data_IF_591200997381
#
_entry.id   IF_591200997381
#
_cell.length_a   1.000
_cell.length_b   1.000
_cell.length_c   1.000
_cell.angle_alpha   90.00
_cell.angle_beta   90.00
_cell.angle_gamma   90.00
#
_symmetry.space_group_name_H-M   'P 1'
#
loop_
_entity.id
_entity.type
_entity.pdbx_description
1 polymer ?
#
# COMPACT_ATOMS: atom_id res chain seq x y z
N UNK A 1 59.79 28.55 -42.62
CA UNK A 1 57.93 27.51 -42.22
C UNK A 1 58.95 25.84 -42.11
N UNK A 2 58.30 26.15 -40.34
CA UNK A 2 58.76 24.44 -40.28
C UNK A 2 58.27 23.11 -40.82
N UNK A 3 58.56 22.44 -41.11
CA UNK A 3 57.76 21.31 -41.91
C UNK A 3 56.89 20.43 -40.77
N UNK A 4 57.54 21.24 -39.78
CA UNK A 4 56.51 20.13 -38.57
C UNK A 4 55.10 20.36 -38.38
N UNK A 5 54.50 21.86 -38.54
CA UNK A 5 53.03 22.06 -38.41
C UNK A 5 52.47 21.45 -39.50
N UNK A 6 53.07 21.22 -40.94
CA UNK A 6 52.10 20.60 -41.80
C UNK A 6 51.47 18.91 -41.79
N UNK A 7 52.63 18.26 -40.65
CA UNK A 7 52.24 16.84 -40.44
C UNK A 7 51.37 17.28 -39.29
N UNK A 8 51.10 17.83 -38.39
CA UNK A 8 50.81 18.16 -36.97
C UNK A 8 49.23 18.46 -37.87
N UNK A 9 48.94 19.07 -38.72
CA UNK A 9 47.16 19.40 -39.10
C UNK A 9 46.96 18.77 -40.11
N UNK A 10 48.22 17.24 -40.78
CA UNK A 10 47.27 16.40 -41.45
C UNK A 10 46.71 15.35 -40.49
N UNK A 11 48.05 14.94 -39.75
CA UNK A 11 47.50 14.26 -38.31
C UNK A 11 46.28 14.40 -37.88
N UNK A 12 45.58 15.17 -37.63
CA UNK A 12 44.99 15.72 -37.15
C UNK A 12 43.78 16.00 -37.55
N UNK A 13 43.52 15.69 -39.31
CA UNK A 13 42.66 15.86 -40.42
C UNK A 13 42.40 14.22 -40.60
N UNK A 14 43.49 12.97 -40.53
CA UNK A 14 43.19 12.00 -40.99
C UNK A 14 42.61 11.35 -39.59
N UNK A 15 42.31 11.68 -38.22
CA UNK A 15 42.31 11.64 -37.03
C UNK A 15 40.37 11.76 -36.87
N UNK A 16 40.39 13.02 -37.19
CA UNK A 16 38.99 13.37 -37.71
C UNK A 16 37.80 12.47 -38.18
N UNK A 17 38.71 12.72 -40.21
CA UNK A 17 38.26 11.65 -40.72
C UNK A 17 38.19 10.11 -40.11
N UNK A 18 39.24 9.95 -39.38
CA UNK A 18 38.98 8.22 -38.93
C UNK A 18 37.80 7.99 -38.05
N UNK A 19 37.48 9.07 -37.15
CA UNK A 19 36.87 8.91 -36.27
C UNK A 19 34.93 8.97 -36.91
N UNK A 20 34.87 10.24 -37.80
CA UNK A 20 33.62 10.45 -38.16
C UNK A 20 33.31 8.87 -38.87
N UNK A 21 34.67 8.63 -39.85
CA UNK A 21 34.17 6.82 -40.63
C UNK A 21 33.44 5.84 -39.68
N UNK A 22 34.15 6.48 -38.86
CA UNK A 22 33.90 4.68 -37.07
C UNK A 22 32.75 5.54 -36.96
N UNK A 23 32.34 6.48 -36.34
CA UNK A 23 30.51 7.28 -36.91
C UNK A 23 29.79 6.78 -37.52
N UNK A 24 30.08 7.01 -38.36
CA UNK A 24 28.97 6.37 -39.16
C UNK A 24 28.99 5.07 -39.84
N UNK A 25 30.19 4.51 -40.42
CA UNK A 25 30.11 2.61 -39.99
C UNK A 25 29.34 2.33 -38.63
N UNK A 26 29.54 2.68 -37.60
CA UNK A 26 29.35 2.12 -36.08
C UNK A 26 28.14 3.20 -35.29
N UNK A 27 27.36 3.75 -35.55
CA UNK A 27 27.06 4.94 -35.32
C UNK A 27 26.17 4.51 -33.81
N UNK A 28 25.92 3.26 -33.84
CA UNK A 28 25.85 2.95 -32.12
C UNK A 28 27.08 2.59 -31.04
N UNK A 29 28.74 3.10 -31.63
CA UNK A 29 29.96 2.85 -30.86
C UNK A 29 29.50 3.57 -29.78
N UNK A 30 29.08 4.71 -30.35
CA UNK A 30 29.31 6.38 -29.23
C UNK A 30 28.43 6.12 -28.15
N UNK A 31 27.33 5.07 -28.47
CA UNK A 31 26.18 4.72 -27.30
C UNK A 31 26.64 3.88 -26.13
N UNK A 32 27.60 2.34 -26.87
CA UNK A 32 27.95 1.46 -26.62
C UNK A 32 29.84 2.07 -25.93
N UNK A 33 29.99 3.43 -26.08
CA UNK A 33 31.83 3.80 -25.83
C UNK A 33 31.13 4.74 -24.27
N UNK A 34 29.81 5.26 -24.50
CA UNK A 34 29.47 5.86 -22.91
C UNK A 34 29.12 5.18 -22.43
N UNK A 35 28.34 4.29 -22.76
CA UNK A 35 27.76 3.00 -21.42
C UNK A 35 29.08 2.19 -20.70
N UNK A 36 29.98 2.01 -21.38
CA UNK A 36 31.04 1.43 -21.02
C UNK A 36 32.23 2.16 -20.15
N UNK A 37 32.05 3.65 -20.21
CA UNK A 37 32.53 4.98 -19.65
C UNK A 37 31.94 4.70 -18.30
N UNK A 38 30.29 4.58 -18.32
CA UNK A 38 29.86 4.78 -17.04
C UNK A 38 29.82 4.00 -16.38
N UNK A 39 30.10 2.36 -16.84
CA UNK A 39 30.82 1.36 -16.00
C UNK A 39 32.25 1.64 -15.41
N UNK A 40 32.86 2.14 -16.37
CA UNK A 40 34.72 2.47 -15.98
C UNK A 40 34.41 3.51 -14.40
N UNK A 41 33.75 4.79 -14.67
CA UNK A 41 33.43 5.84 -13.28
C UNK A 41 33.10 4.62 -11.88
N UNK A 42 34.28 5.02 -10.96
CA UNK A 42 33.80 4.99 -9.59
C UNK A 42 32.72 4.70 -8.94
N UNK A 43 32.56 3.74 -8.69
CA UNK A 43 30.80 3.48 -8.11
C UNK A 43 30.56 4.82 -7.46
N UNK A 44 29.68 5.73 -8.04
CA UNK A 44 29.48 6.85 -7.35
C UNK A 44 28.32 6.16 -5.84
N UNK A 45 28.86 6.51 -4.70
CA UNK A 45 27.86 5.99 -3.72
C UNK A 45 26.42 6.45 -3.84
N UNK A 46 25.73 5.10 -3.46
CA UNK A 46 24.43 5.17 -3.61
C UNK A 46 23.79 6.01 -2.78
N UNK A 47 22.78 7.01 -3.16
CA UNK A 47 22.00 7.70 -2.45
C UNK A 47 21.25 6.83 -1.30
N UNK A 48 21.07 5.70 -1.47
CA UNK A 48 20.11 4.42 -0.85
C UNK A 48 21.64 4.53 1.17
N UNK A 49 22.68 5.13 0.70
CA UNK A 49 23.53 5.20 1.86
C UNK A 49 23.69 6.63 2.10
N UNK A 50 23.15 7.71 1.75
CA UNK A 50 23.31 8.86 1.94
C UNK A 50 22.23 9.32 2.74
N UNK A 51 22.73 10.70 4.13
CA UNK A 51 21.68 11.19 4.85
C UNK A 51 21.14 12.18 3.71
N UNK A 52 19.62 12.17 4.18
CA UNK A 52 18.77 13.01 3.58
C UNK A 52 19.18 14.37 3.68
N UNK A 53 18.94 15.46 2.47
CA UNK A 53 19.15 16.43 2.71
C UNK A 53 18.41 17.33 3.75
N UNK A 54 19.03 18.14 4.72
CA UNK A 54 18.51 19.01 5.34
C UNK A 54 17.62 20.02 5.19
N UNK A 55 16.09 20.08 5.02
CA UNK A 55 15.32 20.92 4.66
C UNK A 55 14.87 21.21 3.21
N UNK A 56 15.12 20.28 2.13
CA UNK A 56 14.62 19.82 1.09
C UNK A 56 13.74 18.71 1.61
N UNK A 57 12.39 18.75 0.31
CA UNK A 57 11.54 17.45 -0.09
C UNK A 57 12.09 16.49 -0.42
N UNK A 58 12.01 15.14 0.44
CA UNK A 58 12.55 14.31 -0.30
C UNK A 58 12.05 13.88 -1.60
N UNK A 59 10.50 13.74 -1.73
CA UNK A 59 10.52 14.14 -3.42
C UNK A 59 10.44 15.63 -4.05
N UNK A 60 10.67 15.29 -5.57
CA UNK A 60 10.64 16.26 -6.44
C UNK A 60 9.79 16.53 -7.54
N UNK A 61 9.20 15.23 -7.63
CA UNK A 61 8.14 14.86 -9.24
C UNK A 61 6.60 14.03 -8.95
N UNK A 62 5.83 14.29 -9.37
CA UNK A 62 4.54 13.64 -9.12
C UNK A 62 4.91 11.78 -9.09
N UNK A 63 4.15 11.48 -8.70
CA UNK A 63 4.28 9.57 -9.00
C UNK A 63 3.68 9.48 -9.91
N UNK A 64 2.99 10.09 -10.83
CA UNK A 64 2.02 10.01 -12.32
C UNK A 64 1.45 11.14 -12.88
N UNK A 65 1.44 11.27 -13.85
CA UNK A 65 1.16 12.46 -14.61
C UNK A 65 -0.62 12.52 -14.35
N UNK A 66 -0.90 14.04 -13.28
CA UNK A 66 -2.05 13.97 -12.66
C UNK A 66 -3.16 13.76 -13.19
N UNK A 67 -3.57 14.52 -15.08
CA UNK A 67 -4.53 14.45 -15.54
C UNK A 67 -4.78 12.95 -15.68
N UNK A 68 -4.05 12.19 -16.05
CA UNK A 68 -4.56 10.47 -15.62
C UNK A 68 -4.74 9.86 -13.82
N UNK A 69 -4.68 10.55 -12.94
CA UNK A 69 -5.77 10.29 -11.77
C UNK A 69 -6.73 10.95 -11.50
N UNK A 70 -7.60 9.75 -11.40
CA UNK A 70 -8.94 9.69 -10.97
C UNK A 70 -9.58 10.37 -9.53
N UNK A 71 -8.50 9.60 -8.70
CA UNK A 71 -8.76 10.05 -7.28
C UNK A 71 -7.18 9.11 -6.30
N UNK A 72 -7.01 10.08 -4.92
CA UNK A 72 -5.91 8.96 -4.57
C UNK A 72 -6.32 8.44 -3.10
N UNK A 73 -6.50 7.25 -3.12
CA UNK A 73 -7.24 6.85 -1.90
C UNK A 73 -6.02 6.87 -0.71
N UNK A 74 -6.66 7.62 0.30
CA UNK A 74 -5.64 7.87 1.98
C UNK A 74 -4.87 6.72 2.60
N UNK A 75 -4.24 7.04 3.16
CA UNK A 75 -3.45 6.24 3.92
C UNK A 75 -4.05 6.00 5.10
N UNK A 76 -3.85 4.47 5.48
CA UNK A 76 -4.67 4.20 6.56
C UNK A 76 -6.46 3.67 6.00
N UNK A 77 -6.50 3.06 4.79
CA UNK A 77 -8.03 3.05 4.47
C UNK A 77 -7.87 1.64 4.34
N UNK A 78 -9.35 1.63 5.27
CA UNK A 78 -9.68 -0.09 5.89
C UNK A 78 -10.99 -0.38 4.95
N UNK A 79 -11.36 -0.17 3.44
CA UNK A 79 -12.38 -0.34 3.36
C UNK A 79 -12.22 -1.67 2.00
N UNK A 80 -10.69 -1.89 1.79
CA UNK A 80 -10.92 -2.46 0.06
C UNK A 80 -10.86 -3.91 0.82
N UNK A 81 -11.40 -5.02 0.32
CA UNK A 81 -11.25 -6.34 0.63
C UNK A 81 -9.76 -7.16 0.17
N UNK A 82 -9.34 -7.59 1.42
CA UNK A 82 -8.18 -8.84 0.10
C UNK A 82 -6.27 -7.70 0.64
N UNK A 83 -7.27 -6.11 1.32
CA UNK A 83 -5.64 -5.51 1.55
C UNK A 83 -5.26 -6.05 2.98
N UNK A 84 -3.59 -5.51 2.90
CA UNK A 84 -3.27 -4.84 4.49
C UNK A 84 -4.19 -4.31 5.42
N UNK A 85 -4.26 -4.38 6.43
CA UNK A 85 -5.21 -3.47 7.24
C UNK A 85 -4.62 -2.69 8.20
N UNK A 86 -4.75 -1.14 8.61
CA UNK A 86 -4.84 -0.59 7.81
C UNK A 86 -3.98 -0.31 6.30
N UNK A 87 -4.16 0.39 5.36
CA UNK A 87 -3.73 0.12 4.32
C UNK A 87 -2.07 0.91 4.02
N UNK A 88 -1.26 0.63 4.47
CA UNK A 88 0.48 1.49 4.74
C UNK A 88 0.41 2.31 3.42
N UNK A 89 0.04 2.27 2.96
CA UNK A 89 0.10 3.55 1.36
C UNK A 89 -1.21 4.11 1.12
N UNK A 90 -0.50 5.25 0.17
CA UNK A 90 -1.80 6.14 -0.44
C UNK A 90 -2.17 5.12 -1.92
N UNK A 91 -3.56 4.92 -2.30
CA UNK A 91 -3.92 3.97 -3.39
C UNK A 91 -3.67 5.30 -4.37
N UNK A 92 -3.35 5.07 -5.74
CA UNK A 92 -3.30 6.26 -6.79
C UNK A 92 -4.34 5.42 -8.16
N UNK A 93 -5.72 6.14 -8.08
CA UNK A 93 -6.80 5.61 -8.42
C UNK A 93 -6.75 6.15 -9.85
N UNK A 94 -6.44 5.66 -11.07
CA UNK A 94 -6.51 5.94 -12.61
C UNK A 94 -7.91 6.20 -12.90
N UNK A 95 -8.36 7.25 -13.62
CA UNK A 95 -9.17 7.25 -14.91
C UNK A 95 -10.17 6.16 -14.99
N UNK A 96 -11.07 6.00 -16.18
CA UNK A 96 -12.08 4.49 -16.33
C UNK A 96 -11.33 4.84 -17.89
N UNK A 97 -10.87 3.49 -18.50
CA UNK A 97 -10.61 3.28 -19.20
C UNK A 97 -11.86 2.94 -20.53
N UNK A 98 -11.74 2.49 -22.05
CA UNK A 98 -12.67 2.69 -22.57
C UNK A 98 -14.26 2.00 -22.28
N UNK A 99 -13.97 1.09 -21.28
CA UNK A 99 -15.02 0.87 -21.15
C UNK A 99 -15.26 0.82 -19.42
N UNK A 100 -16.41 1.13 -18.94
CA UNK A 100 -17.57 1.46 -17.51
C UNK A 100 -16.11 0.57 -16.48
N UNK A 101 -15.79 -0.56 -16.51
CA UNK A 101 -15.07 -1.05 -15.94
C UNK A 101 -13.50 -1.70 -15.75
N UNK A 102 -13.38 -1.26 -17.33
CA UNK A 102 -11.87 -0.77 -17.15
C UNK A 102 -10.99 0.25 -16.57
N UNK A 103 -9.71 0.48 -16.35
CA UNK A 103 -9.14 1.55 -15.39
C UNK A 103 -7.41 1.80 -16.83
N UNK A 104 -7.73 2.84 -17.00
CA UNK A 104 -7.02 4.07 -17.84
C UNK A 104 -5.63 3.19 -17.15
N UNK A 105 -4.28 2.61 -17.75
CA UNK A 105 -3.31 2.21 -17.73
C UNK A 105 -2.48 3.56 -18.06
N UNK A 106 -1.55 4.07 -16.68
CA UNK A 106 -0.97 5.21 -16.41
C UNK A 106 0.38 4.89 -16.69
N UNK A 107 1.40 5.96 -17.13
CA UNK A 107 2.63 6.03 -16.38
C UNK A 107 2.93 6.00 -15.62
N UNK A 108 4.19 5.21 -14.75
CA UNK A 108 4.56 5.74 -13.39
C UNK A 108 5.62 6.38 -13.32
N UNK A 109 5.91 7.21 -12.48
CA UNK A 109 7.09 7.80 -12.51
C UNK A 109 8.00 7.88 -11.41
N UNK A 110 9.20 8.25 -11.55
CA UNK A 110 10.32 8.14 -10.13
C UNK A 110 10.02 9.54 -9.72
N UNK A 111 9.79 9.55 -8.00
CA UNK A 111 8.84 10.43 -7.51
C UNK A 111 9.87 11.57 -7.16
N UNK A 112 11.09 11.14 -7.18
CA UNK A 112 12.91 11.37 -7.26
C UNK A 112 13.85 11.12 -7.62
N UNK A 113 15.27 11.62 -7.74
CA UNK A 113 16.18 10.99 -7.72
C UNK A 113 16.45 9.96 -6.89
N UNK A 114 16.55 8.87 -7.44
CA UNK A 114 16.64 7.47 -6.03
C UNK A 114 17.42 6.35 -6.72
N UNK A 115 18.04 5.66 -5.55
CA UNK A 115 18.48 4.13 -6.39
C UNK A 115 17.34 3.46 -6.19
N UNK A 116 16.60 2.50 -6.75
CA UNK A 116 15.97 1.37 -6.97
C UNK A 116 17.04 0.10 -6.25
N UNK A 117 16.25 -0.10 -5.00
CA UNK A 117 17.23 -1.14 -4.06
C UNK A 117 16.32 -2.19 -4.14
N UNK A 118 15.27 -2.42 -4.74
CA UNK A 118 14.54 -3.96 -5.31
C UNK A 118 14.03 -3.88 -5.79
N UNK A 119 13.54 -5.17 -6.39
CA UNK A 119 12.20 -5.23 -7.32
C UNK A 119 11.70 -6.35 -6.80
N UNK A 120 10.58 -6.79 -7.07
CA UNK A 120 9.52 -7.69 -6.54
C UNK A 120 8.93 -8.31 -7.52
N UNK A 121 8.49 -9.18 -8.09
CA UNK A 121 7.38 -9.83 -9.41
C UNK A 121 6.81 -10.48 -8.32
N UNK A 122 5.24 -10.99 -8.27
CA UNK A 122 4.37 -11.36 -7.51
C UNK A 122 3.19 -12.09 -8.87
N UNK A 123 2.80 -13.46 -8.95
CA UNK A 123 2.00 -14.37 -9.62
C UNK A 123 0.93 -13.94 -8.59
N UNK A 124 -0.50 -13.44 -8.94
CA UNK A 124 -1.97 -13.21 -8.40
C UNK A 124 -2.51 -14.37 -9.12
N UNK A 125 -2.83 -15.37 -8.03
CA UNK A 125 -3.85 -15.66 -8.46
C UNK A 125 -5.38 -15.96 -8.13
N UNK A 126 -6.56 -16.53 -9.35
CA UNK A 126 -7.67 -16.44 -8.52
C UNK A 126 -8.25 -17.25 -7.59
N UNK A 127 -9.57 -17.42 -7.11
CA UNK A 127 -10.03 -18.41 -6.41
C UNK A 127 -10.08 -19.77 -6.57
N UNK A 128 -9.39 -20.08 -8.20
CA UNK A 128 -9.47 -21.82 -8.25
C UNK A 128 -7.46 -21.90 -8.19
N UNK A 129 -6.94 -20.81 -7.83
CA UNK A 129 -5.47 -21.06 -7.93
C UNK A 129 -4.39 -21.02 -9.60
N UNK A 130 -5.49 -20.21 -10.44
CA UNK A 130 -4.80 -20.02 -11.75
C UNK A 130 -3.90 -19.21 -11.36
N UNK A 131 -3.23 -18.53 -11.99
CA UNK A 131 -2.52 -17.32 -12.25
C UNK A 131 -3.47 -16.31 -13.18
N UNK A 132 -3.91 -15.37 -12.51
CA UNK A 132 -4.66 -14.49 -13.01
C UNK A 132 -4.18 -13.21 -13.24
N UNK A 133 -2.90 -12.80 -12.72
CA UNK A 133 -2.43 -11.71 -12.99
C UNK A 133 -0.93 -11.58 -12.71
N UNK A 134 0.53 -10.78 -13.17
CA UNK A 134 1.39 -10.11 -12.39
C UNK A 134 1.39 -8.94 -12.34
N UNK A 135 1.83 -9.06 -10.91
CA UNK A 135 2.47 -7.89 -9.87
C UNK A 135 3.76 -7.60 -9.78
N UNK A 136 3.91 -5.95 -9.79
CA UNK A 136 5.27 -5.77 -9.69
C UNK A 136 5.29 -5.15 -8.46
N UNK A 137 7.01 -4.89 -7.64
CA UNK A 137 6.87 -4.05 -6.65
C UNK A 137 8.06 -3.40 -7.01
N UNK A 138 8.17 -1.52 -7.01
CA UNK A 138 9.65 -1.50 -6.97
C UNK A 138 9.77 -0.54 -5.87
N UNK A 139 11.34 -1.12 -5.28
CA UNK A 139 11.50 -0.52 -3.73
C UNK A 139 12.60 0.89 -4.28
N UNK A 140 12.14 1.98 -3.95
CA UNK A 140 13.30 3.25 -4.25
C UNK A 140 13.53 3.54 -2.90
N UNK A 141 15.31 4.29 -2.80
CA UNK A 141 15.85 5.37 -2.03
C UNK A 141 16.02 6.45 -2.65
N UNK A 142 15.17 7.66 -2.43
CA UNK A 142 16.27 8.96 -2.34
C UNK A 142 17.25 9.09 -1.94
N UNK A 143 16.75 8.80 -0.29
CA UNK A 143 17.88 8.71 0.39
C UNK A 143 17.81 7.33 1.70
N UNK A 144 18.97 7.73 2.69
CA UNK A 144 19.19 6.19 3.74
C UNK A 144 18.18 6.30 4.66
N UNK A 145 17.51 7.50 4.98
CA UNK A 145 16.29 7.36 5.96
C UNK A 145 14.94 7.63 5.30
N UNK A 146 14.99 7.82 4.20
CA UNK A 146 13.58 7.57 3.07
C UNK A 146 13.49 6.49 1.92
N UNK A 147 12.29 5.59 2.29
CA UNK A 147 12.07 4.66 1.33
C UNK A 147 11.09 4.72 1.17
N UNK A 148 10.67 4.63 -0.53
CA UNK A 148 9.09 4.69 -1.02
C UNK A 148 8.92 3.04 -1.81
N UNK A 149 7.90 2.75 -2.09
CA UNK A 149 7.49 1.57 -3.06
C UNK A 149 6.24 2.18 -3.57
N UNK A 150 6.94 1.31 -4.81
CA UNK A 150 5.66 1.51 -5.49
C UNK A 150 5.43 0.04 -6.00
N UNK A 151 3.51 -0.57 -5.32
CA UNK A 151 3.33 -1.77 -5.32
C UNK A 151 2.08 -1.57 -6.50
N UNK A 152 1.81 -3.10 -6.81
CA UNK A 152 0.76 -3.51 -8.19
C UNK A 152 0.91 -2.59 -9.36
N UNK A 153 2.11 -2.72 -9.62
CA UNK A 153 2.78 -2.70 -11.02
C UNK A 153 2.39 -3.58 -12.06
N UNK A 154 1.25 -3.28 -13.07
CA UNK A 154 1.22 -4.22 -14.27
C UNK A 154 2.67 -4.33 -15.03
N UNK A 155 3.30 -3.36 -15.17
CA UNK A 155 4.62 -3.81 -15.87
C UNK A 155 5.61 -2.99 -15.08
N UNK A 156 7.10 -3.32 -15.67
CA UNK A 156 8.27 -2.52 -15.08
C UNK A 156 9.32 -2.53 -16.67
N UNK A 157 9.76 -1.22 -16.76
CA UNK A 157 10.24 -0.95 -17.65
C UNK A 157 10.94 -1.72 -18.05
N UNK A 158 11.38 -2.26 -19.23
CA UNK A 158 12.60 -3.38 -19.35
C UNK A 158 13.60 -2.98 -19.44
N UNK A 159 14.17 -1.84 -19.52
CA UNK A 159 15.64 -1.57 -19.41
C UNK A 159 15.87 -1.58 -17.78
N UNK A 160 15.04 -1.26 -17.17
CA UNK A 160 15.14 -1.52 -15.53
C UNK A 160 15.66 -3.12 -15.44
N UNK A 161 14.40 -3.68 -15.88
CA UNK A 161 14.72 -5.64 -15.35
C UNK A 161 15.99 -5.98 -16.02
N UNK A 162 16.76 -5.19 -17.43
CA UNK A 162 17.67 -5.81 -18.21
C UNK A 162 19.16 -5.10 -17.03
N UNK A 163 18.90 -3.79 -16.20
CA UNK A 163 19.64 -3.78 -15.81
C UNK A 163 20.08 -3.95 -14.14
N UNK A 164 18.79 -4.49 -13.92
CA UNK A 164 18.50 -5.15 -12.56
C UNK A 164 19.81 -7.38 -13.11
N UNK A 165 20.20 -7.27 -14.01
CA UNK A 165 20.20 -8.92 -14.41
C UNK A 165 19.43 -9.60 -15.34
N UNK A 166 18.49 -8.84 -15.84
CA UNK A 166 16.96 -9.74 -16.20
C UNK A 166 16.52 -10.43 -14.93
N UNK A 167 15.19 -11.04 -15.65
CA UNK A 167 14.35 -12.72 -14.81
C UNK A 167 15.19 -13.26 -13.81
N UNK A 168 16.67 -13.93 -14.59
CA UNK A 168 17.81 -14.80 -14.00
C UNK A 168 18.09 -14.52 -12.93
N UNK A 169 18.45 -13.20 -12.51
CA UNK A 169 18.89 -12.70 -11.14
C UNK A 169 17.92 -13.17 -9.91
N UNK A 170 17.03 -12.63 -10.57
CA UNK A 170 16.06 -12.92 -9.32
C UNK A 170 15.56 -14.40 -8.56
N UNK A 171 15.91 -14.05 -7.11
CA UNK A 171 15.19 -15.08 -6.56
C UNK A 171 14.06 -15.64 -5.87
N UNK A 172 13.84 -16.66 -5.98
CA UNK A 172 12.68 -17.08 -4.96
C UNK A 172 12.34 -16.50 -3.70
N UNK A 173 10.87 -16.47 -3.20
CA UNK A 173 10.84 -15.77 -2.05
C UNK A 173 8.66 -16.41 -1.98
N UNK A 174 9.35 -17.91 -0.96
CA UNK A 174 8.16 -18.47 -0.60
C UNK A 174 7.74 -19.54 -1.81
N UNK A 175 7.93 -19.31 -3.09
CA UNK A 175 8.01 -20.24 -3.59
C UNK A 175 8.07 -18.98 -5.62
N UNK A 176 7.90 -19.88 -6.27
CA UNK A 176 7.43 -19.51 -7.77
C UNK A 176 6.61 -18.38 -8.18
N UNK A 177 6.07 -17.89 -7.25
CA UNK A 177 4.93 -17.22 -7.33
C UNK A 177 5.28 -15.80 -6.69
N UNK A 178 6.45 -15.62 -6.36
CA UNK A 178 7.14 -14.14 -5.52
C UNK A 178 8.46 -14.47 -5.82
N UNK A 179 8.88 -13.37 -6.88
CA UNK A 179 10.65 -13.57 -7.20
C UNK A 179 11.06 -12.17 -6.84
N UNK A 180 12.21 -11.92 -6.23
CA UNK A 180 13.14 -11.01 -5.95
C UNK A 180 14.47 -10.93 -6.34
N UNK A 181 14.77 -9.16 -6.74
CA UNK A 181 16.56 -9.05 -7.17
C UNK A 181 16.50 -7.62 -6.77
N UNK A 182 17.57 -7.46 -5.26
CA UNK A 182 18.45 -6.41 -4.89
C UNK A 182 19.10 -6.12 -5.97
N UNK A 183 19.27 -4.45 -6.02
CA UNK A 183 19.87 -3.86 -6.96
C UNK A 183 20.37 -2.66 -6.93
N UNK A 184 20.54 -1.81 -7.31
CA UNK A 184 21.77 -0.45 -7.08
C UNK A 184 21.26 0.48 -8.37
N UNK A 185 20.25 0.49 -8.80
CA UNK A 185 19.66 1.30 -10.04
C UNK A 185 19.32 2.62 -10.16
N UNK A 186 20.27 3.27 -10.48
CA UNK A 186 20.00 5.02 -9.92
C UNK A 186 19.02 5.02 -11.47
N UNK A 187 18.25 5.78 -10.91
CA UNK A 187 16.90 6.74 -11.37
C UNK A 187 17.12 7.92 -11.41
N UNK A 188 16.69 9.08 -12.70
CA UNK A 188 16.54 10.34 -12.75
C UNK A 188 15.37 10.60 -11.83
N UNK A 189 14.63 11.86 -11.57
CA UNK A 189 13.12 12.49 -11.33
C UNK A 189 12.28 12.25 -12.34
N UNK A 190 10.98 11.96 -13.20
CA UNK A 190 10.37 11.74 -13.78
C UNK A 190 11.00 10.98 -14.63
N UNK A 191 11.82 9.93 -14.40
CA UNK A 191 12.15 8.69 -15.35
C UNK A 191 10.84 7.80 -15.09
N UNK A 192 10.44 7.09 -16.70
CA UNK A 192 9.45 6.33 -16.87
C UNK A 192 9.73 4.94 -16.02
N UNK A 193 9.19 4.20 -15.17
CA UNK A 193 9.26 3.35 -14.42
C UNK A 193 8.56 1.69 -14.44
N UNK A 194 7.43 2.19 -14.99
CA UNK A 194 6.18 0.90 -15.31
C UNK A 194 5.09 1.73 -16.13
N UNK A 195 4.18 1.29 -15.90
CA UNK A 195 2.84 1.30 -16.01
C UNK A 195 1.94 0.29 -15.07
N UNK A 196 0.57 0.82 -14.38
CA UNK A 196 0.23 0.54 -14.04
C UNK A 196 -1.51 0.78 -14.09
N UNK A 197 -2.84 0.17 -13.83
CA UNK A 197 -4.45 1.01 -13.81
C UNK A 197 -4.43 1.11 -12.32
N UNK A 198 -3.97 1.13 -11.67
CA UNK A 198 -3.87 1.88 -10.36
C UNK A 198 -2.81 1.25 -9.45
N UNK A 199 -2.25 2.14 -8.60
CA UNK A 199 -0.84 1.83 -8.09
C UNK A 199 -0.39 2.07 -6.59
N UNK A 200 0.32 1.14 -5.86
CA UNK A 200 0.07 2.10 -3.97
C UNK A 200 1.25 2.78 -4.12
N UNK A 201 0.82 3.68 -3.66
CA UNK A 201 2.63 4.20 -3.16
C UNK A 201 2.97 4.56 -1.68
N UNK A 202 3.95 3.77 -1.49
CA UNK A 202 3.64 3.86 0.40
C UNK A 202 5.09 4.47 0.36
N UNK A 203 5.57 4.78 1.54
CA UNK A 203 6.13 5.61 2.36
C UNK A 203 7.03 5.77 3.55
N UNK A 204 8.39 5.15 3.62
CA UNK A 204 8.59 4.70 5.18
C UNK A 204 9.83 5.96 5.21
N UNK A 205 9.78 6.86 6.54
CA UNK A 205 10.59 7.53 6.97
C UNK A 205 11.44 7.04 8.63
N UNK A 206 12.68 6.71 8.38
CA UNK A 206 13.48 6.14 9.47
C UNK A 206 13.68 7.07 10.10
N UNK A 207 13.74 8.32 10.10
CA UNK A 207 14.03 9.26 10.66
C UNK A 207 13.27 9.81 11.86
N UNK A 208 11.92 9.82 11.49
CA UNK A 208 10.37 9.74 12.29
C UNK A 208 10.26 8.82 12.91
N UNK A 209 10.14 9.28 14.49
CA UNK A 209 9.93 8.34 15.43
C UNK A 209 8.29 7.38 15.00
N UNK A 210 8.06 6.35 15.14
CA UNK A 210 6.64 5.63 14.99
C UNK A 210 5.80 6.12 15.56
N UNK A 211 4.58 6.33 14.58
CA UNK A 211 3.34 6.63 14.97
C UNK A 211 2.87 6.79 16.60
N UNK A 212 2.11 7.43 16.74
CA UNK A 212 1.95 7.39 18.43
C UNK A 212 1.14 6.38 18.79
N UNK A 213 0.52 5.87 17.62
CA UNK A 213 -0.33 4.67 18.02
C UNK A 213 -0.01 3.32 17.38
N UNK A 214 1.18 3.58 16.79
CA UNK A 214 2.23 2.46 16.32
C UNK A 214 2.28 1.33 17.87
N UNK A 215 2.72 0.03 17.13
CA UNK A 215 2.87 -0.76 18.11
C UNK A 215 3.83 -1.37 17.22
N UNK A 216 5.38 -0.79 16.83
CA UNK A 216 6.36 -1.33 16.61
C UNK A 216 6.33 -2.54 16.93
N UNK A 217 6.47 -3.50 18.25
CA UNK A 217 6.93 -4.64 18.58
C UNK A 217 5.77 -5.79 17.47
N UNK A 218 4.56 -5.10 16.91
CA UNK A 218 3.98 -6.38 16.09
C UNK A 218 4.29 -6.26 14.89
N UNK A 219 5.26 -5.10 14.37
CA UNK A 219 5.53 -4.82 12.65
C UNK A 219 7.41 -5.12 12.76
N UNK A 220 7.63 -5.48 14.06
CA UNK A 220 9.22 -5.99 14.21
C UNK A 220 9.12 -7.42 13.59
N UNK A 221 9.13 -7.77 14.22
CA UNK A 221 8.56 -9.65 13.92
C UNK A 221 7.40 -10.61 12.87
N UNK A 222 8.10 -11.00 11.73
CA UNK A 222 6.91 -11.61 11.04
C UNK A 222 7.51 -13.05 10.90
N UNK A 223 7.21 -14.08 11.98
CA UNK A 223 7.91 -15.37 11.99
C UNK A 223 7.80 -16.03 10.46
N UNK A 224 6.76 -15.39 9.90
CA UNK A 224 6.05 -16.07 8.57
C UNK A 224 7.01 -15.63 7.38
N UNK A 225 7.45 -14.52 7.23
CA UNK A 225 8.02 -13.93 6.33
C UNK A 225 10.09 -14.65 6.35
N UNK A 226 10.19 -15.10 7.70
CA UNK A 226 11.20 -15.56 7.83
C UNK A 226 11.06 -17.11 7.12
N UNK A 227 10.06 -17.80 7.54
CA UNK A 227 9.81 -19.68 6.87
C UNK A 227 9.46 -19.80 5.50
N UNK A 228 8.66 -18.36 4.60
CA UNK A 228 8.91 -18.39 3.21
C UNK A 228 9.50 -18.42 2.74
N UNK A 229 11.37 -17.74 3.63
CA UNK A 229 12.60 -16.72 2.35
C UNK A 229 13.85 -17.87 2.88
N UNK A 230 13.71 -19.14 2.97
CA UNK A 230 14.69 -19.94 3.28
C UNK A 230 16.53 -19.61 2.39
N UNK A 231 16.27 -19.17 1.66
CA UNK A 231 17.36 -18.91 0.54
C UNK A 231 17.55 -17.70 -0.19
N UNK A 232 16.85 -16.82 0.33
CA UNK A 232 16.69 -15.32 -0.17
C UNK A 232 18.20 -14.59 0.49
N UNK A 233 18.77 -13.85 0.29
CA UNK A 233 20.21 -12.87 0.81
C UNK A 233 19.25 -11.92 2.10
N UNK A 234 19.99 -12.01 3.27
CA UNK A 234 19.63 -11.10 4.27
C UNK A 234 19.71 -9.63 3.68
N UNK A 235 20.65 -9.32 2.95
CA UNK A 235 20.44 -8.07 2.13
C UNK A 235 18.74 -7.72 1.30
N UNK A 236 18.87 -8.59 1.00
CA UNK A 236 17.61 -8.67 -0.01
C UNK A 236 15.83 -8.76 1.05
N UNK A 237 16.22 -9.44 1.79
CA UNK A 237 15.10 -9.47 3.02
C UNK A 237 15.04 -7.95 3.48
N UNK A 238 16.38 -7.05 3.84
CA UNK A 238 16.07 -6.06 4.03
C UNK A 238 15.92 -4.64 3.52
N UNK A 239 16.22 -4.73 2.26
CA UNK A 239 15.82 -4.03 1.12
C UNK A 239 14.13 -4.23 0.88
N UNK A 240 13.58 -5.67 0.97
CA UNK A 240 12.19 -5.55 0.55
C UNK A 240 11.28 -5.17 1.80
N UNK A 241 11.96 -5.26 3.04
CA UNK A 241 10.89 -5.21 4.19
C UNK A 241 10.24 -3.81 4.88
N UNK A 242 9.24 -4.10 4.62
CA UNK A 242 8.35 -2.87 4.86
C UNK A 242 8.04 -2.63 6.39
N UNK A 243 8.64 -0.63 7.17
CA UNK A 243 8.11 -0.36 8.19
C UNK A 243 7.34 -0.22 8.55
N UNK A 244 6.02 -0.83 8.92
CA UNK A 244 4.76 -0.11 9.01
C UNK A 244 4.40 1.17 9.98
N UNK A 245 4.69 0.49 10.97
CA UNK A 245 5.29 1.83 11.96
C UNK A 245 5.97 3.15 11.84
N UNK A 246 6.50 2.85 10.71
CA UNK A 246 7.13 4.17 10.09
C UNK A 246 6.37 4.59 8.79
N UNK A 247 5.14 4.06 8.47
CA UNK A 247 4.77 4.63 7.56
C UNK A 247 4.18 6.18 7.32
N UNK A 248 4.05 7.01 6.34
CA UNK A 248 3.78 8.13 6.26
C UNK A 248 2.96 8.55 5.01
N UNK A 249 2.23 9.84 4.64
CA UNK A 249 1.34 10.05 3.48
C UNK A 249 2.85 10.26 2.94
N UNK A 250 2.90 9.65 1.50
CA UNK A 250 3.72 9.78 0.78
C UNK A 250 3.50 11.44 0.04
N UNK A 251 2.26 11.94 0.11
CA UNK A 251 1.79 13.58 -0.41
C UNK A 251 2.43 14.52 0.29
N UNK A 252 2.17 14.04 1.63
CA UNK A 252 3.13 15.16 2.63
C UNK A 252 4.79 15.47 2.17
N UNK A 253 5.59 14.42 2.01
CA UNK A 253 6.66 14.41 1.08
C UNK A 253 7.29 15.46 -0.34
N UNK A 254 5.82 15.49 -1.03
CA UNK A 254 6.29 16.17 -2.32
C UNK A 254 6.06 17.54 -1.77
N UNK A 255 6.86 18.60 -3.50
CA UNK A 255 6.66 19.89 -3.17
C UNK A 255 5.73 20.29 -2.91
N UNK A 256 5.08 21.64 -2.59
CA UNK A 256 3.81 22.24 -1.98
C UNK A 256 3.25 22.51 -2.97
N UNK A 257 3.58 23.06 -4.00
CA UNK A 257 2.18 23.11 -5.58
C UNK A 257 1.90 21.78 -5.74
N UNK A 258 2.66 20.72 -5.74
CA UNK A 258 2.29 19.10 -6.44
C UNK A 258 1.99 18.43 -5.14
N UNK A 259 2.18 18.78 -4.00
CA UNK A 259 1.10 18.18 -2.94
C UNK A 259 -0.03 19.22 -2.60
N UNK A 260 -0.91 20.40 -2.97
CA UNK A 260 -1.37 20.99 -2.98
C UNK A 260 -2.41 19.91 -4.24
N UNK A 261 -2.34 19.76 -5.65
CA UNK A 261 -2.36 19.44 -6.67
C UNK A 261 -2.79 18.03 -6.41
N UNK A 262 -2.46 17.28 -5.18
CA UNK A 262 -2.75 15.89 -5.26
C UNK A 262 -3.30 15.71 -4.42
N UNK A 263 -3.33 16.29 -3.20
CA UNK A 263 -4.35 16.28 -2.08
C UNK A 263 -5.61 16.63 -2.25
N UNK A 264 -6.05 17.74 -3.50
CA UNK A 264 -7.13 17.72 -3.76
C UNK A 264 -8.13 16.49 -4.42
N UNK A 265 -6.96 15.25 -4.93
CA UNK A 265 -7.49 14.33 -5.60
C UNK A 265 -7.48 13.62 -4.30
N UNK A 266 -7.35 13.49 -2.92
CA UNK A 266 -7.64 12.73 -2.00
C UNK A 266 -9.65 12.29 -1.57
N UNK A 267 -9.45 10.89 -1.32
CA UNK A 267 -11.14 10.31 -1.91
C UNK A 267 -10.72 9.05 -1.48
N UNK A 268 -12.53 8.33 -2.45
CA UNK A 268 -12.41 6.92 -2.57
C UNK A 268 -12.10 6.63 -3.57
N UNK A 269 -12.55 5.32 -3.79
CA UNK A 269 -11.17 4.33 -5.17
C UNK A 269 -11.88 5.18 -6.38
N UNK A 270 -12.87 5.56 -6.09
CA UNK A 270 -13.74 5.95 -7.85
C UNK A 270 -13.83 7.28 -8.01
N UNK A 271 -13.32 8.21 -6.60
CA UNK A 271 -13.91 9.76 -6.89
C UNK A 271 -14.72 10.34 -6.52
N UNK A 272 -15.75 9.47 -6.20
CA UNK A 272 -16.98 9.84 -5.71
C UNK A 272 -16.96 11.00 -4.56
N UNK A 273 -16.39 10.20 -3.08
CA UNK A 273 -16.36 11.17 -2.05
C UNK A 273 -14.75 11.95 -1.71
N UNK A 274 -15.14 12.82 -1.64
CA UNK A 274 -13.79 13.62 -1.40
C UNK A 274 -13.68 13.40 0.25
N UNK A 275 -12.12 13.34 0.41
CA UNK A 275 -11.62 13.73 2.17
C UNK A 275 -12.01 14.94 2.53
N UNK A 276 -12.47 14.65 4.12
CA UNK A 276 -12.64 15.83 4.44
C UNK A 276 -11.65 16.30 5.38
N UNK A 277 -11.55 17.16 6.32
CA UNK A 277 -10.85 17.47 7.45
C UNK A 277 -9.36 18.08 6.94
N UNK A 278 -8.43 18.14 8.00
CA UNK A 278 -7.07 18.84 7.50
C UNK A 278 -6.13 17.98 7.39
N UNK A 279 -6.51 16.26 8.27
CA UNK A 279 -6.05 15.17 7.96
C UNK A 279 -6.03 13.93 7.13
N UNK A 280 -6.70 14.48 6.12
CA UNK A 280 -7.16 13.55 4.95
C UNK A 280 -6.61 12.82 4.88
N UNK A 281 -5.01 12.49 4.43
CA UNK A 281 -4.51 11.28 4.28
C UNK A 281 -3.47 10.59 6.33
N UNK A 282 -4.09 10.11 6.57
CA UNK A 282 -4.32 9.93 7.94
C UNK A 282 -2.64 8.64 8.57
N UNK A 283 -2.62 8.52 9.41
CA UNK A 283 -1.46 7.84 9.80
C UNK A 283 -2.36 6.16 9.14
N UNK A 284 -1.32 5.54 8.70
CA UNK A 284 -1.91 3.81 8.76
C UNK A 284 -2.01 3.07 10.00
N UNK A 285 -1.33 3.55 11.18
CA UNK A 285 -2.12 3.06 12.32
C UNK A 285 -2.88 4.14 13.34
N UNK A 286 -4.01 2.86 13.39
CA UNK A 286 -4.71 3.52 14.26
C UNK A 286 -5.15 2.67 16.03
N UNK A 287 -4.51 2.24 16.46
CA UNK A 287 -4.62 1.07 17.60
C UNK A 287 -4.19 2.32 18.61
N UNK A 288 -5.58 2.77 19.16
CA UNK A 288 -5.73 3.01 20.43
C UNK A 288 -5.70 2.30 21.90
N UNK A 289 -4.99 3.17 22.95
CA UNK A 289 -4.34 2.12 23.45
C UNK A 289 -5.79 1.91 24.66
N UNK A 290 -6.03 0.51 25.60
CA UNK A 290 -7.17 0.25 25.92
C UNK A 290 -8.67 0.08 25.02
N UNK A 291 -8.56 1.02 23.81
CA UNK A 291 -10.09 0.71 23.25
C UNK A 291 -10.24 -0.41 22.19
N UNK A 292 -11.74 0.05 21.20
CA UNK A 292 -11.58 -1.03 20.56
C UNK A 292 -11.04 -0.93 18.61
N UNK A 293 -10.43 0.69 19.08
CA UNK A 293 -10.43 1.08 18.31
C UNK A 293 -8.91 0.31 17.49
N UNK A 294 -8.64 0.10 16.35
CA UNK A 294 -7.44 -0.64 15.80
C UNK A 294 -7.95 -2.24 14.90
N UNK A 295 -6.13 -2.83 14.96
CA UNK A 295 -6.45 -3.81 14.30
C UNK A 295 -6.76 -5.30 15.12
N UNK A 296 -7.60 -6.09 14.74
CA UNK A 296 -7.79 -7.39 15.68
C UNK A 296 -7.36 -8.53 14.76
N UNK A 297 -7.34 -9.58 15.26
CA UNK A 297 -6.90 -11.00 14.39
C UNK A 297 -7.64 -12.10 14.91
N UNK A 298 -8.18 -13.06 14.07
CA UNK A 298 -8.98 -13.73 14.13
C UNK A 298 -8.25 -15.80 14.91
N UNK A 299 -7.22 -15.07 15.23
CA UNK A 299 -6.10 -16.21 15.71
C UNK A 299 -4.73 -15.24 16.45
N UNK A 300 -4.63 -15.47 17.57
CA UNK A 300 -3.70 -14.81 18.31
C UNK A 300 -2.29 -14.92 18.18
N UNK A 301 -1.61 -16.34 17.38
CA UNK A 301 -0.77 -16.27 16.59
C UNK A 301 -0.25 -15.38 15.51
N UNK A 302 -1.36 -14.94 14.66
CA UNK A 302 -1.24 -14.04 13.73
C UNK A 302 -0.71 -12.29 14.07
N UNK A 303 0.60 -11.64 13.18
CA UNK A 303 0.65 -10.26 13.40
C UNK A 303 -0.26 -9.47 12.20
N UNK A 304 0.17 -8.27 11.86
CA UNK A 304 0.03 -7.50 11.04
C UNK A 304 0.77 -7.31 10.27
N UNK A 305 1.56 -8.75 9.89
CA UNK A 305 2.50 -8.16 8.59
C UNK A 305 2.58 -9.73 7.72
N UNK A 306 1.59 -10.83 8.12
CA UNK A 306 0.87 -11.91 7.23
C UNK A 306 -0.01 -11.31 6.60
N UNK A 307 0.30 -11.56 4.94
CA UNK A 307 -0.13 -11.44 3.73
C UNK A 307 -2.15 -12.41 3.35
N UNK A 308 -1.99 -13.17 4.98
CA UNK A 308 -3.45 -13.96 5.10
C UNK A 308 -4.19 -13.08 5.69
N UNK A 309 -5.38 -12.82 4.72
CA UNK A 309 -6.45 -11.53 5.55
C UNK A 309 -7.14 -12.37 6.91
N UNK A 310 -6.42 -12.38 7.86
CA UNK A 310 -6.81 -13.28 8.87
C UNK A 310 -7.58 -12.18 10.19
N UNK A 311 -6.86 -10.47 9.60
CA UNK A 311 -7.25 -9.32 10.46
C UNK A 311 -8.99 -8.79 9.61
N UNK A 312 -9.23 -8.02 11.11
CA UNK A 312 -10.25 -7.04 11.16
C UNK A 312 -9.61 -5.79 11.63
N UNK A 313 -10.41 -4.44 11.15
CA UNK A 313 -10.17 -3.07 11.53
C UNK A 313 -11.20 -2.11 12.26
N UNK A 314 -11.24 -2.01 13.07
CA UNK A 314 -12.34 -0.89 13.47
C UNK A 314 -11.75 0.42 13.59
N UNK A 315 -12.08 1.34 12.60
CA UNK A 315 -11.39 2.69 12.37
C UNK A 315 -12.42 3.42 11.65
N UNK A 316 -12.34 4.76 12.79
CA UNK A 316 -12.63 6.19 11.67
C UNK A 316 -12.53 6.14 10.38
N UNK A 317 -12.90 6.10 9.41
CA UNK A 317 -12.70 6.58 7.59
C UNK A 317 -12.05 7.47 7.33
N UNK A 318 -11.00 7.21 6.91
CA UNK A 318 -10.13 7.93 6.20
C UNK A 318 -10.37 9.01 5.45
N UNK A 319 -12.07 9.05 4.80
CA UNK A 319 -12.18 10.02 3.61
C UNK A 319 -13.42 11.09 4.64
N UNK A 320 -13.78 10.46 5.38
CA UNK A 320 -14.85 11.24 6.60
C UNK A 320 -14.80 10.85 7.82
N UNK A 321 -13.67 11.53 8.89
CA UNK A 321 -14.21 10.68 9.95
C UNK A 321 -14.89 10.50 11.26
N UNK A 322 -16.10 11.23 10.45
CA UNK A 322 -17.06 11.27 11.61
C UNK A 322 -17.97 9.75 11.50
N UNK A 323 -17.78 9.25 9.88
CA UNK A 323 -18.28 8.19 9.63
C UNK A 323 -16.84 6.66 10.51
N UNK A 324 -17.97 5.78 10.93
CA UNK A 324 -17.00 4.74 11.85
C UNK A 324 -17.33 3.50 10.64
N UNK A 325 -16.03 2.73 10.69
CA UNK A 325 -15.87 1.42 9.82
C UNK A 325 -15.13 0.34 10.53
N UNK A 326 -16.50 -0.60 10.40
CA UNK A 326 -15.78 -2.59 10.60
C UNK A 326 -14.94 -2.92 9.19
N UNK A 327 -14.08 -3.30 8.90
CA UNK A 327 -13.37 -3.85 7.68
C UNK A 327 -13.29 -5.05 8.44
N UNK A 328 -14.55 -6.27 7.58
CA UNK A 328 -14.73 -7.12 8.50
C UNK A 328 -13.94 -8.83 7.63
N UNK A 329 -13.56 -8.37 6.10
CA UNK A 329 -12.86 -9.15 5.47
C UNK A 329 -14.07 -10.68 5.42
N UNK A 330 -15.02 -10.98 5.74
CA UNK A 330 -15.84 -12.01 6.02
C UNK A 330 -15.71 -13.01 7.23
N UNK A 331 -14.74 -12.29 7.90
CA UNK A 331 -14.43 -12.93 9.03
C UNK A 331 -15.96 -12.94 10.42
N UNK A 332 -16.34 -12.13 10.55
CA UNK A 332 -17.82 -11.82 11.56
C UNK A 332 -18.41 -13.38 10.76
N UNK A 333 -18.87 -14.71 11.63
CA UNK A 333 -19.78 -15.53 10.45
C UNK A 333 -20.97 -15.38 11.21
N UNK A 334 -21.34 -14.58 12.27
CA UNK A 334 -22.59 -14.24 12.58
C UNK A 334 -23.17 -13.30 11.42
N UNK A 335 -22.34 -12.78 10.37
CA UNK A 335 -22.88 -11.62 9.56
C UNK A 335 -23.11 -12.29 8.50
N UNK A 336 -24.36 -13.05 8.16
CA UNK A 336 -25.20 -13.66 7.00
C UNK A 336 -25.52 -12.96 6.01
N UNK A 337 -25.58 -13.17 4.58
CA UNK A 337 -25.78 -12.70 3.60
C UNK A 337 -27.56 -12.24 3.30
N UNK A 338 -28.21 -12.81 4.18
CA UNK A 338 -29.53 -12.57 4.41
C UNK A 338 -29.86 -11.16 5.19
N UNK A 339 -28.79 -10.78 5.96
CA UNK A 339 -28.67 -9.76 6.88
C UNK A 339 -28.94 -8.45 5.63
N UNK A 340 -28.41 -8.32 4.35
CA UNK A 340 -28.22 -7.20 3.53
C UNK A 340 -29.75 -7.29 3.24
N UNK A 341 -30.05 -5.45 3.55
CA UNK A 341 -31.05 -5.37 2.53
C UNK A 341 -30.77 -5.51 0.88
N UNK A 342 -30.80 -6.14 0.43
CA UNK A 342 -31.18 -6.12 -1.09
C UNK A 342 -32.26 -6.60 -2.04
N UNK A 343 -32.62 -6.03 -2.74
CA UNK A 343 -33.97 -6.23 -3.52
C UNK A 343 -33.19 -7.91 -4.18
N UNK A 344 -34.45 -8.45 -4.98
CA UNK A 344 -34.15 -9.81 -5.14
C UNK A 344 -33.21 -9.90 -6.52
N UNK A 345 -33.35 -8.98 -7.23
CA UNK A 345 -32.67 -9.00 -8.44
C UNK A 345 -31.14 -8.74 -8.24
N UNK A 346 -30.70 -8.38 -6.48
CA UNK A 346 -28.93 -8.43 -6.64
C UNK A 346 -28.83 -9.48 -5.41
N UNK A 347 -29.46 -10.94 -5.32
CA UNK A 347 -29.08 -11.88 -4.16
C UNK A 347 -27.91 -11.85 -4.34
N UNK A 348 -27.65 -12.41 -5.72
CA UNK A 348 -25.92 -12.86 -5.93
C UNK A 348 -24.58 -11.52 -5.31
N UNK A 349 -25.03 -10.62 -5.36
CA UNK A 349 -24.16 -9.63 -4.59
C UNK A 349 -24.63 -9.59 -2.88
N UNK A 350 -25.59 -10.07 -2.62
CA UNK A 350 -25.28 -10.16 -0.72
C UNK A 350 -24.61 -10.98 -0.31
N UNK A 351 -23.83 -11.91 -0.91
CA UNK A 351 -22.49 -12.49 -0.19
C UNK A 351 -21.19 -11.94 -0.34
N UNK A 352 -21.12 -11.38 -1.14
CA UNK A 352 -19.53 -10.29 -1.27
C UNK A 352 -20.28 -8.82 -0.08
N UNK A 353 -21.37 -8.35 -0.05
CA UNK A 353 -21.66 -7.06 0.60
C UNK A 353 -21.10 -7.27 2.14
N UNK A 354 -21.33 -8.77 2.49
CA UNK A 354 -21.30 -9.25 3.91
C UNK A 354 -19.94 -9.39 4.15
N UNK A 355 -18.84 -9.69 3.00
CA UNK A 355 -16.73 -9.73 3.10
C UNK A 355 -16.64 -8.64 3.51
N UNK A 356 -17.25 -7.17 2.88
CA UNK A 356 -16.76 -5.79 2.99
C UNK A 356 -15.99 -5.18 4.20
N UNK A 357 -16.84 -4.44 4.12
CA UNK A 357 -16.73 -3.44 5.53
C UNK A 357 -18.34 -2.97 5.92
N UNK A 358 -18.43 -2.50 7.20
CA UNK A 358 -19.56 -2.08 7.67
C UNK A 358 -19.41 -0.40 8.13
N UNK A 359 -20.41 0.16 7.69
CA UNK A 359 -19.92 2.06 7.85
C UNK A 359 -21.27 2.42 9.05
N UNK A 360 -21.65 3.12 10.00
CA UNK A 360 -22.29 3.74 10.32
C UNK A 360 -22.33 5.36 10.85
N UNK A 361 -22.84 5.84 11.64
CA UNK A 361 -22.95 7.19 12.37
C UNK A 361 -22.26 6.67 13.83
N UNK A 362 -21.79 7.59 14.44
CA UNK A 362 -21.39 7.89 15.69
C UNK A 362 -22.57 8.24 16.07
N UNK A 363 -22.46 7.53 17.31
CA UNK A 363 -23.69 7.74 18.87
C UNK A 363 -22.97 7.97 20.25
N UNK A 364 -23.50 7.75 20.99
CA UNK A 364 -22.61 8.18 22.64
C UNK A 364 -23.39 7.06 23.70
N UNK A 365 -22.44 7.11 24.23
CA UNK A 365 -23.03 5.54 25.62
C UNK A 365 -22.66 4.34 24.92
N UNK A 366 -23.54 3.45 25.25
CA UNK A 366 -23.72 2.42 24.24
C UNK A 366 -24.45 1.76 23.50
N UNK A 367 -24.43 2.85 22.68
CA UNK A 367 -25.03 2.84 21.30
C UNK A 367 -24.37 3.27 20.33
N UNK A 368 -23.48 2.83 19.34
CA UNK A 368 -22.73 3.21 17.75
C UNK A 368 -21.77 4.95 18.64
N UNK A 369 -21.52 3.94 20.23
CA UNK A 369 -20.21 4.95 20.38
C UNK A 369 -18.59 5.25 19.74
N UNK A 370 -18.06 5.80 19.45
CA UNK A 370 -16.53 5.75 18.87
C UNK A 370 -15.91 4.42 19.66
N UNK A 371 -15.17 4.20 18.45
CA UNK A 371 -14.48 2.58 18.95
C UNK A 371 -13.17 3.16 20.14
N UNK A 372 -12.79 4.10 19.86
CA UNK A 372 -11.60 5.16 21.09
C UNK A 372 -12.24 5.47 22.26
N UNK A 373 -13.73 5.33 22.25
CA UNK A 373 -14.61 5.34 23.93
C UNK A 373 -15.49 4.06 24.24
N UNK A 374 -14.87 2.79 23.38
CA UNK A 374 -15.41 1.51 23.81
C UNK A 374 -14.16 0.84 25.22
N UNK A 375 -14.59 0.60 25.90
CA UNK A 375 -14.28 -0.10 27.13
C UNK A 375 -14.32 -1.44 27.77
N UNK A 376 -13.35 -2.12 28.32
CA UNK A 376 -13.58 -3.46 28.81
C UNK A 376 -14.78 -3.81 29.71
N UNK A 377 -15.59 -5.02 29.37
CA UNK A 377 -16.52 -5.47 30.30
C UNK A 377 -17.83 -5.42 30.21
N UNK A 378 -18.25 -3.91 29.12
CA UNK A 378 -19.32 -3.20 28.55
C UNK A 378 -19.71 -4.24 27.43
N UNK A 379 -21.17 -4.47 26.65
CA UNK A 379 -21.55 -4.58 25.82
C UNK A 379 -21.70 -3.60 25.24
N UNK A 380 -21.79 -2.90 23.97
CA UNK A 380 -22.17 -1.91 23.39
C UNK A 380 -22.81 -2.40 21.92
N UNK A 381 -23.62 -2.00 21.26
CA UNK A 381 -24.46 -2.12 20.49
C UNK A 381 -24.40 -1.11 19.24
N UNK A 382 -24.22 -1.54 17.94
CA UNK A 382 -24.16 -0.95 16.80
C UNK A 382 -25.17 -0.84 15.97
N UNK A 383 -26.24 0.24 15.53
CA UNK A 383 -26.97 -0.56 14.52
C UNK A 383 -26.81 1.33 13.52
N UNK A 384 -28.23 0.73 12.23
CA UNK A 384 -27.73 1.64 11.53
C UNK A 384 -27.25 1.34 10.69
N UNK A 385 -26.35 0.22 10.58
CA UNK A 385 -25.75 -0.27 9.80
C UNK A 385 -25.35 -0.77 8.25
N UNK A 386 -24.77 -0.37 7.85
CA UNK A 386 -24.76 -0.02 5.68
C UNK A 386 -23.09 -0.99 5.61
N UNK A 387 -24.16 -2.03 4.62
CA UNK A 387 -22.78 -2.69 3.62
C UNK A 387 -22.13 -1.41 2.42
N UNK A 388 -20.77 -1.29 3.19
CA UNK A 388 -20.34 0.03 2.62
C UNK A 388 -20.36 1.69 2.64
N UNK A 389 -20.33 2.76 2.26
CA UNK A 389 -20.36 3.49 2.56
C UNK A 389 -22.02 4.17 2.39
N UNK A 390 -22.21 3.22 0.71
CA UNK A 390 -23.67 4.35 0.36
C UNK A 390 -24.55 2.43 -0.27
N UNK A 391 -23.98 1.60 0.11
CA UNK A 391 -24.84 0.29 0.04
C UNK A 391 -26.07 0.23 0.95
N UNK A 392 -26.34 -1.03 0.64
CA UNK A 392 -27.79 -1.88 0.96
C UNK A 392 -27.45 -1.33 2.82
N UNK A 393 -28.65 -1.19 3.70
CA UNK A 393 -28.76 -1.10 4.97
C UNK A 393 -28.47 -2.54 5.50
N UNK A 394 -27.51 -3.17 6.75
CA UNK A 394 -27.81 -4.26 7.48
C UNK A 394 -29.13 -4.51 8.13
N UNK A 395 -29.89 -5.43 8.15
CA UNK A 395 -31.11 -5.35 8.64
C UNK A 395 -30.32 -6.68 10.04
N UNK A 396 -30.01 -5.48 10.79
CA UNK A 396 -28.96 -6.34 12.00
C UNK A 396 -28.57 -5.59 13.04
N UNK A 397 -28.51 -5.77 13.94
CA UNK A 397 -27.86 -4.74 15.05
C UNK A 397 -26.10 -5.63 15.45
N UNK A 398 -24.91 -4.97 15.51
CA UNK A 398 -23.51 -5.36 16.11
C UNK A 398 -23.44 -5.40 18.11
N UNK A 399 -23.36 -6.34 18.41
CA UNK A 399 -22.69 -6.28 19.70
C UNK A 399 -21.35 -6.38 19.49
N UNK A 400 -20.56 -5.76 20.68
CA UNK A 400 -19.22 -5.89 20.57
C UNK A 400 -18.78 -5.81 22.18
N UNK A 401 -17.84 -6.51 22.42
CA UNK A 401 -17.43 -6.45 23.64
C UNK A 401 -15.81 -6.51 23.90
N UNK A 402 -15.24 -5.43 24.46
CA UNK A 402 -13.87 -5.95 25.42
C UNK A 402 -13.56 -6.78 26.17
N UNK A 403 -12.67 -7.75 26.50
CA UNK A 403 -12.31 -8.30 27.75
C UNK A 403 -10.85 -9.11 27.55
N UNK A 404 -10.50 -9.72 28.82
CA UNK A 404 -9.29 -10.18 28.70
C UNK A 404 -9.08 -11.86 28.91
N UNK A 405 -8.47 -12.48 28.01
CA UNK A 405 -8.20 -13.67 28.20
C UNK A 405 -7.18 -13.94 29.82
N UNK A 406 -7.12 -15.07 30.15
CA UNK A 406 -6.61 -15.14 31.56
C UNK A 406 -4.82 -15.19 31.41
N UNK A 407 -4.45 -14.79 30.16
CA UNK A 407 -2.93 -14.73 30.12
C UNK A 407 -2.53 -13.14 30.07
N UNK A 408 -3.72 -12.17 29.90
CA UNK A 408 -4.08 -11.21 29.67
C UNK A 408 -3.87 -10.44 28.02
N UNK A 409 -4.04 -11.45 27.44
CA UNK A 409 -4.42 -10.90 25.88
C UNK A 409 -5.43 -10.43 25.83
N UNK A 410 -5.75 -9.20 24.84
CA UNK A 410 -6.78 -8.34 25.07
C UNK A 410 -7.91 -9.42 23.86
N UNK A 411 -8.91 -9.39 24.09
CA UNK A 411 -9.95 -10.36 23.73
C UNK A 411 -11.21 -9.11 22.98
N UNK A 412 -11.74 -9.10 21.54
CA UNK A 412 -12.68 -8.98 21.01
C UNK A 412 -14.08 -9.62 20.64
N UNK A 413 -15.09 -9.86 21.32
CA UNK A 413 -16.67 -9.94 21.13
C UNK A 413 -17.06 -9.46 19.96
N UNK A 414 -17.67 -10.51 18.83
CA UNK A 414 -18.22 -9.68 17.83
C UNK A 414 -19.48 -10.57 17.53
N UNK A 415 -20.63 -9.64 17.65
CA UNK A 415 -21.90 -10.76 17.09
C UNK A 415 -22.53 -9.83 16.33
N UNK A 416 -23.15 -10.07 14.92
CA UNK A 416 -24.00 -9.94 14.38
C UNK A 416 -25.69 -10.24 14.57
N UNK A 417 -26.46 -9.74 14.87
CA UNK A 417 -27.63 -10.26 15.52
C UNK A 417 -29.01 -9.72 14.51
N UNK A 418 -28.71 -10.85 13.74
CA UNK A 418 -30.56 -10.82 12.71
C UNK A 418 -31.88 -10.71 12.96
N UNK A 419 -31.91 -10.78 14.48
CA UNK A 419 -33.48 -11.18 15.15
C UNK A 419 -33.85 -9.36 15.57
N UNK A 420 -32.55 -8.60 14.89
CA UNK A 420 -33.22 -6.97 16.09
C UNK A 420 -32.55 -6.08 15.21
N UNK A 421 -33.02 -5.03 14.56
CA UNK A 421 -33.14 -3.47 13.90
C UNK A 421 -32.28 -2.53 14.49
N UNK A 422 -32.79 -2.34 15.50
CA UNK A 422 -32.21 -1.53 16.40
C UNK A 422 -32.23 -1.92 17.73
N UNK A 423 -30.83 -1.29 18.82
CA UNK A 423 -30.08 -1.90 19.89
C UNK A 423 -31.31 -1.81 21.34
N UNK A 424 -32.58 -1.13 20.78
CA UNK A 424 -33.59 -1.23 21.55
C UNK A 424 -34.32 -2.52 21.47
N UNK A 425 -34.64 -2.83 20.58
CA UNK A 425 -35.32 -3.90 20.60
C UNK A 425 -34.55 -5.55 21.05
N UNK A 426 -33.39 -4.98 21.37
CA UNK A 426 -32.72 -6.05 21.84
C UNK A 426 -32.84 -6.02 23.55
N UNK A 427 -33.46 -7.00 24.80
CA UNK A 427 -33.52 -7.43 26.29
C UNK A 427 -32.20 -6.16 26.38
N UNK A 428 -32.58 -5.20 27.00
CA UNK A 428 -31.12 -5.23 28.10
C UNK A 428 -31.28 -6.04 29.55
N UNK A 429 -30.31 -6.23 30.12
CA UNK A 429 -28.84 -6.18 29.43
C UNK A 429 -28.83 -6.92 28.33
N UNK A 430 -28.29 -6.83 26.92
CA UNK A 430 -27.66 -7.03 25.85
C UNK A 430 -26.66 -8.54 26.31
N UNK A 431 -26.69 -9.06 25.49
CA UNK A 431 -26.19 -10.60 25.62
C UNK A 431 -25.78 -11.39 24.36
N UNK A 432 -24.73 -11.50 24.16
CA UNK A 432 -24.57 -12.70 23.22
C UNK A 432 -24.95 -14.27 23.14
N UNK A 433 -25.71 -14.70 21.73
CA UNK A 433 -26.26 -16.10 21.92
C UNK A 433 -25.75 -17.12 21.71
N UNK A 434 -24.17 -16.99 21.83
CA UNK A 434 -23.12 -17.60 21.29
C UNK A 434 -22.81 -17.96 20.14
N UNK A 435 -23.23 -17.08 19.22
CA UNK A 435 -23.01 -16.78 17.82
C UNK A 435 -21.63 -16.01 17.61
N UNK A 436 -20.90 -15.20 18.48
CA UNK A 436 -19.96 -13.94 18.38
C UNK A 436 -18.78 -14.67 17.94
N UNK A 437 -18.35 -14.19 17.27
CA UNK A 437 -16.38 -14.25 16.59
C UNK A 437 -15.59 -13.91 17.76
N UNK A 438 -14.31 -14.13 18.15
CA UNK A 438 -13.64 -13.70 19.01
C UNK A 438 -12.43 -13.36 18.46
N UNK A 439 -12.36 -11.96 18.50
CA UNK A 439 -10.47 -11.32 17.74
C UNK A 439 -9.57 -11.44 19.29
N UNK A 440 -8.54 -11.21 18.48
CA UNK A 440 -7.25 -11.22 19.70
C UNK A 440 -6.27 -9.84 19.13
N UNK A 441 -5.62 -9.56 20.02
CA UNK A 441 -5.22 -7.89 20.06
C UNK A 441 -3.77 -8.04 20.93
#
# INVERSE_FOLDING_TARGET
MSGSDYFARLAGVLAAAALLGLAIARPEAGRLAVERASDLAPPRAALADRACPAGQPALTHPFAPLEDVLSVSPLGAATAPGEPLPAPHIRVNTRRGETVFERRSVDVLAPARADIVAIERRIERDETGRAAATSWTLRLKPCASVSVYYDRLDSVAESLIRRAGGLSAFVELGGPDHIAVETRIRVREGEFLGRADGFDVGLYDLAVPPAPFARPERYRYDAFARAEVLDAPPSLLDAIRPDLARARCALDYLPRDLREAWTAKLGDAWGVRRAKGENACRTALIDAPGAAQGVWFTDASHNALTSRVSAIALAPDAIDPERLVFALHGRLRSLKPEMVALPPALEDRRAGATRDFLSFEKGAGLVNPPFDAVRENQIYCYQGLRANFVGPRINAVLLLQLSRAADGARLMKLEARGDALSCDALPAPWSFTGAETTFYR
#
